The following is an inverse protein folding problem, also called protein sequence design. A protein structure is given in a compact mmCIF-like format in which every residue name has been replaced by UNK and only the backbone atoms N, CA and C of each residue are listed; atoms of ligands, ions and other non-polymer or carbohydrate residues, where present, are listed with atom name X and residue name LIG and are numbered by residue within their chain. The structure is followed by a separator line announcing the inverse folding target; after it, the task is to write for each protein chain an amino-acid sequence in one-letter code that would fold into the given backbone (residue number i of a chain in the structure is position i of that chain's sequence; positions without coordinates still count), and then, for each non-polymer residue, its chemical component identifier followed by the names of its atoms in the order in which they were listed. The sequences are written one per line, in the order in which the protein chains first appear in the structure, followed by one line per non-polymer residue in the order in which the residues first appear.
data_IF_335929389919
#
_entry.id   IF_335929389919
#
_cell.length_a   1.000
_cell.length_b   1.000
_cell.length_c   1.000
_cell.angle_alpha   90.00
_cell.angle_beta   90.00
_cell.angle_gamma   90.00
#
_symmetry.space_group_name_H-M   'P 1'
#
loop_
_entity.id
_entity.type
_entity.pdbx_description
1 polymer ?
#
# COMPACT_ATOMS: atom_id res chain seq x y z
N UNK A 1 7.89 -44.35 -8.60
CA UNK A 1 6.83 -43.18 -8.17
C UNK A 1 6.85 -41.73 -8.25
N UNK A 2 7.68 -41.67 -7.38
CA UNK A 2 8.51 -39.88 -7.11
C UNK A 2 8.74 -39.18 -8.09
N UNK A 3 9.66 -39.87 -8.94
CA UNK A 3 10.21 -39.22 -10.15
C UNK A 3 8.81 -38.55 -11.35
N UNK A 4 7.38 -39.12 -10.91
CA UNK A 4 6.82 -39.04 -11.81
C UNK A 4 5.98 -37.80 -11.10
N UNK A 5 5.78 -38.03 -9.60
CA UNK A 5 5.29 -36.88 -8.76
C UNK A 5 6.16 -35.89 -8.85
N UNK A 6 7.61 -35.31 -8.78
CA UNK A 6 8.24 -34.54 -9.29
C UNK A 6 7.96 -33.78 -10.38
N UNK A 7 7.66 -34.41 -11.55
CA UNK A 7 7.86 -34.00 -13.13
C UNK A 7 6.23 -33.43 -12.72
N UNK A 8 5.42 -34.08 -11.89
CA UNK A 8 4.14 -32.77 -12.13
C UNK A 8 4.30 -31.54 -11.33
N UNK A 9 5.12 -31.76 -9.83
CA UNK A 9 5.02 -30.55 -9.71
C UNK A 9 5.69 -29.47 -10.16
N UNK A 10 6.94 -29.99 -10.89
CA UNK A 10 8.00 -28.54 -11.93
C UNK A 10 6.52 -28.22 -12.78
N UNK A 11 6.19 -29.23 -13.74
CA UNK A 11 5.23 -28.29 -14.42
C UNK A 11 3.97 -27.29 -13.70
N UNK A 12 3.23 -27.51 -12.56
CA UNK A 12 2.74 -27.03 -11.90
C UNK A 12 3.82 -25.71 -11.60
N UNK A 13 4.61 -25.52 -11.09
CA UNK A 13 5.48 -24.67 -11.25
C UNK A 13 5.45 -23.57 -12.05
N UNK A 14 6.14 -24.39 -13.03
CA UNK A 14 6.49 -23.64 -14.32
C UNK A 14 5.11 -22.85 -14.96
N UNK A 15 4.07 -23.56 -14.68
CA UNK A 15 2.65 -23.17 -15.10
C UNK A 15 2.43 -22.08 -14.99
N UNK A 16 2.16 -22.25 -13.19
CA UNK A 16 2.58 -20.74 -12.05
C UNK A 16 3.28 -19.53 -12.75
N UNK A 17 4.61 -19.77 -12.85
CA UNK A 17 5.74 -19.21 -13.07
C UNK A 17 5.02 -18.09 -14.70
N UNK A 18 4.72 -18.96 -15.63
CA UNK A 18 4.24 -18.45 -17.04
C UNK A 18 3.37 -17.72 -16.73
N UNK A 19 2.03 -17.86 -15.89
CA UNK A 19 1.04 -17.00 -15.42
C UNK A 19 1.50 -15.74 -14.75
N UNK A 20 2.48 -15.69 -14.03
CA UNK A 20 2.96 -14.55 -12.88
C UNK A 20 3.77 -13.63 -13.86
N UNK A 21 4.44 -14.17 -14.62
CA UNK A 21 5.34 -13.00 -15.72
C UNK A 21 4.11 -12.48 -16.54
N UNK A 22 3.02 -12.98 -17.15
CA UNK A 22 1.48 -12.53 -17.87
C UNK A 22 0.90 -11.14 -17.18
N UNK A 23 0.84 -11.65 -15.27
CA UNK A 23 0.15 -10.72 -15.23
C UNK A 23 1.69 -9.52 -14.86
N UNK A 24 2.66 -9.57 -14.55
CA UNK A 24 3.27 -9.49 -14.15
C UNK A 24 3.44 -7.95 -15.64
N UNK A 25 3.63 -8.51 -16.66
CA UNK A 25 3.87 -7.74 -18.13
C UNK A 25 2.75 -6.82 -18.14
N UNK A 26 1.27 -7.31 -17.83
CA UNK A 26 0.03 -6.16 -17.78
C UNK A 26 0.20 -5.36 -16.87
N UNK A 27 0.91 -5.09 -15.30
CA UNK A 27 1.09 -4.73 -14.50
C UNK A 27 2.13 -3.20 -14.95
N UNK A 28 1.36 -1.93 -14.88
CA UNK A 28 2.26 -0.49 -15.16
C UNK A 28 2.48 -0.58 -13.71
N UNK A 29 4.34 -0.19 -13.51
CA UNK A 29 4.45 0.07 -12.05
C UNK A 29 4.69 1.60 -12.17
N UNK A 30 4.29 2.35 -11.38
CA UNK A 30 4.43 3.75 -11.22
C UNK A 30 5.11 4.05 -9.93
N UNK A 31 5.96 4.88 -10.02
CA UNK A 31 7.06 5.63 -9.22
C UNK A 31 6.89 7.11 -8.98
N UNK A 32 6.43 7.13 -7.79
CA UNK A 32 5.99 8.36 -7.53
C UNK A 32 7.65 9.25 -6.58
N UNK A 33 7.95 10.45 -7.21
CA UNK A 33 8.94 11.33 -6.53
C UNK A 33 8.57 12.63 -6.16
N UNK A 34 9.22 12.89 -5.11
CA UNK A 34 8.77 14.37 -4.35
C UNK A 34 9.49 14.52 -3.22
N UNK A 35 9.94 15.81 -2.78
CA UNK A 35 10.43 16.31 -1.31
C UNK A 35 9.14 15.82 -0.44
N UNK A 36 9.69 15.77 1.27
CA UNK A 36 8.89 15.24 2.01
C UNK A 36 7.79 16.14 2.35
N UNK A 37 6.57 15.16 2.63
CA UNK A 37 5.50 15.60 2.71
C UNK A 37 4.37 16.38 1.61
N UNK A 38 5.09 16.38 0.41
CA UNK A 38 4.21 16.40 -1.11
C UNK A 38 3.46 15.99 -1.60
N UNK A 39 2.36 15.18 -0.61
CA UNK A 39 1.53 14.62 -0.16
C UNK A 39 1.35 12.94 -1.34
N UNK A 40 2.72 12.76 -1.73
CA UNK A 40 2.85 11.35 -2.43
C UNK A 40 1.95 10.29 -1.95
N UNK A 41 2.00 10.29 -0.22
CA UNK A 41 0.79 9.12 0.48
C UNK A 41 -0.64 9.34 0.52
N UNK A 42 -1.19 11.23 0.15
CA UNK A 42 -2.12 11.23 -0.56
C UNK A 42 -2.57 10.54 -1.42
N UNK A 43 -1.99 10.76 -2.38
CA UNK A 43 -2.06 10.02 -4.25
C UNK A 43 -2.38 8.68 -4.29
N UNK A 44 -1.45 8.08 -3.16
CA UNK A 44 -1.70 6.09 -3.11
C UNK A 44 -2.99 6.30 -2.40
N UNK A 45 -3.24 6.64 -1.31
CA UNK A 45 -4.41 6.37 -0.97
C UNK A 45 -5.74 7.17 -1.84
N UNK A 46 -5.88 8.02 -2.55
CA UNK A 46 -6.85 8.33 -3.56
C UNK A 46 -7.00 7.05 -4.90
N UNK A 47 -5.99 6.81 -5.31
CA UNK A 47 -5.86 5.85 -5.79
C UNK A 47 -6.31 4.76 -5.40
N UNK A 48 -6.39 4.10 -4.15
CA UNK A 48 -7.22 2.63 -3.35
C UNK A 48 -9.14 3.52 -3.24
N UNK A 49 -9.13 4.45 -2.97
CA UNK A 49 -10.29 4.99 -2.92
C UNK A 49 -11.13 4.58 -4.44
N UNK A 50 -10.60 4.92 -5.15
CA UNK A 50 -11.22 5.31 -6.89
C UNK A 50 -10.97 4.21 -7.26
N UNK A 51 -10.31 2.58 -6.79
CA UNK A 51 -9.86 1.96 -7.82
C UNK A 51 -9.93 0.65 -6.89
N UNK A 52 -9.75 0.83 -5.80
CA UNK A 52 -10.04 -0.67 -4.53
C UNK A 52 -10.41 -0.35 -3.50
N UNK A 53 -12.06 -0.35 -3.68
CA UNK A 53 -12.98 -0.89 -2.56
C UNK A 53 -12.86 0.00 -1.23
N UNK A 54 -12.08 1.09 -1.47
CA UNK A 54 -11.83 2.08 -0.38
C UNK A 54 -10.88 1.08 0.53
N UNK A 55 -11.24 1.80 2.12
CA UNK A 55 -10.95 1.39 3.35
C UNK A 55 -11.83 0.92 4.09
N UNK A 56 -11.35 -0.53 4.61
CA UNK A 56 -12.22 -1.41 5.80
C UNK A 56 -12.64 -0.68 7.08
N UNK A 57 -13.38 -0.71 7.74
CA UNK A 57 -13.90 -0.53 8.99
C UNK A 57 -12.75 -0.54 10.09
N UNK A 58 -11.89 -1.71 10.08
CA UNK A 58 -11.03 -1.55 11.24
C UNK A 58 -9.50 -0.24 11.08
N UNK A 59 -9.74 -0.28 9.49
CA UNK A 59 -8.50 0.38 9.10
C UNK A 59 -9.13 1.67 9.45
N UNK A 60 -10.01 1.94 9.30
CA UNK A 60 -10.66 3.72 9.65
C UNK A 60 -10.42 3.80 11.21
N UNK A 61 -10.88 2.43 12.00
CA UNK A 61 -11.13 2.50 12.93
C UNK A 61 -9.30 2.64 14.14
N UNK A 62 -8.51 1.90 13.24
CA UNK A 62 -6.85 2.48 13.72
C UNK A 62 -6.46 3.78 13.11
N UNK A 63 -6.81 4.38 12.09
CA UNK A 63 -6.64 6.19 12.00
C UNK A 63 -7.31 6.96 13.08
N UNK A 64 -8.16 6.37 13.53
CA UNK A 64 -8.48 7.08 14.62
C UNK A 64 -7.79 7.89 15.31
N UNK A 65 -7.22 6.95 15.96
CA UNK A 65 -5.87 7.25 16.59
C UNK A 65 -4.71 8.11 16.54
N UNK A 66 -4.31 8.03 14.77
CA UNK A 66 -3.63 9.14 13.71
C UNK A 66 -3.83 10.30 14.07
N UNK A 67 -5.54 10.40 13.54
CA UNK A 67 -5.96 11.48 13.57
C UNK A 67 -5.66 12.40 14.79
N UNK A 68 -6.33 12.18 16.31
CA UNK A 68 -6.47 12.17 17.17
C UNK A 68 -4.90 13.19 17.78
N UNK A 69 -3.74 12.15 17.71
CA UNK A 69 -2.53 12.61 17.92
C UNK A 69 -1.89 13.92 16.66
N UNK A 70 -2.27 13.55 15.14
CA UNK A 70 -2.04 14.54 14.43
C UNK A 70 -2.83 16.21 14.77
N UNK A 71 -3.77 15.91 15.59
CA UNK A 71 -4.78 17.25 16.02
C UNK A 71 -4.08 17.84 17.41
N UNK A 72 -3.79 17.28 18.30
CA UNK A 72 -2.77 17.48 19.72
C UNK A 72 -1.34 17.92 19.25
N UNK A 73 -0.37 17.17 18.06
CA UNK A 73 0.62 17.50 17.69
C UNK A 73 0.63 19.17 17.48
N UNK A 74 -0.47 19.28 16.23
CA UNK A 74 -0.98 20.49 15.74
C UNK A 74 -0.87 21.57 16.64
N UNK A 75 -1.67 21.24 17.88
CA UNK A 75 -1.96 22.66 18.59
C UNK A 75 -1.07 22.80 19.65
N UNK A 76 -0.28 21.96 19.60
CA UNK A 76 1.13 22.01 20.95
C UNK A 76 1.81 22.81 19.84
N UNK A 77 2.41 22.79 19.07
CA UNK A 77 3.22 23.08 17.75
C UNK A 77 2.77 24.85 17.93
N UNK A 78 1.54 25.07 17.47
CA UNK A 78 1.08 26.15 17.22
C UNK A 78 0.62 27.07 18.41
N UNK A 79 0.65 26.62 19.86
CA UNK A 79 1.11 26.88 21.23
C UNK A 79 2.19 27.28 21.71
N UNK A 80 2.91 26.57 21.02
CA UNK A 80 4.48 26.84 21.40
C UNK A 80 5.13 27.90 20.82
N UNK A 81 4.25 28.22 19.33
CA UNK A 81 5.27 29.13 18.56
C UNK A 81 4.55 30.06 18.75
N UNK A 82 3.64 30.35 19.46
CA UNK A 82 3.13 31.47 20.11
C UNK A 82 3.31 32.40 21.06
N UNK A 83 3.83 31.40 22.17
CA UNK A 83 4.72 31.55 23.38
C UNK A 83 5.81 32.21 23.08
N UNK A 84 6.40 31.89 21.94
CA UNK A 84 8.13 32.31 21.87
C UNK A 84 7.82 33.64 20.90
#
# INVERSE_FOLDING_TARGET
MENNLLRKINKQIEEQLQKDKQLLRATHRLLLLGAGESGKSTIVKQMRILHISGFNDKEKKEKISDIRKNVRDSIVVSLFIFIL
#
